data_IF_849294357278
#
_entry.id   IF_849294357278
#
_cell.length_a   1.000
_cell.length_b   1.000
_cell.length_c   1.000
_cell.angle_alpha   90.00
_cell.angle_beta   90.00
_cell.angle_gamma   90.00
#
_symmetry.space_group_name_H-M   'P 1'
#
loop_
_entity.id
_entity.type
_entity.pdbx_description
1 polymer ?
#
# COMPACT_ATOMS: atom_id res chain seq x y z
N UNK A 1 -6.34 10.94 -57.10
CA UNK A 1 -5.58 10.94 -55.78
C UNK A 1 -5.81 10.25 -54.55
N UNK A 2 -6.44 9.01 -54.75
CA UNK A 2 -7.04 8.03 -53.76
C UNK A 2 -6.36 7.40 -53.26
N UNK A 3 -5.06 7.09 -53.72
CA UNK A 3 -3.95 5.93 -53.74
C UNK A 3 -2.75 5.91 -52.73
N UNK A 4 -3.11 7.49 -52.73
CA UNK A 4 -1.81 7.81 -51.54
C UNK A 4 -2.05 8.08 -49.86
N UNK A 5 -3.71 8.25 -49.77
CA UNK A 5 -3.90 7.83 -48.41
C UNK A 5 -3.94 6.81 -48.08
N UNK A 6 -4.62 5.59 -48.36
CA UNK A 6 -4.09 4.11 -48.75
C UNK A 6 -3.00 3.54 -48.17
N UNK A 7 -1.68 4.31 -48.68
CA UNK A 7 -0.42 3.78 -47.90
C UNK A 7 0.45 4.62 -46.96
N UNK A 8 -0.44 5.70 -46.90
CA UNK A 8 0.11 6.17 -45.30
C UNK A 8 -0.47 5.73 -44.02
N UNK A 9 -1.65 4.84 -44.28
CA UNK A 9 -2.65 4.11 -43.21
C UNK A 9 -1.70 3.01 -43.00
N UNK A 10 -1.50 2.65 -44.12
CA UNK A 10 -0.42 1.20 -44.17
C UNK A 10 1.10 1.20 -43.31
N UNK A 11 1.22 2.63 -43.85
CA UNK A 11 2.98 3.02 -42.94
C UNK A 11 2.66 3.11 -41.62
N UNK A 12 1.50 3.89 -40.58
CA UNK A 12 1.27 3.68 -39.48
C UNK A 12 1.24 2.93 -38.49
N UNK A 13 0.13 1.69 -39.46
CA UNK A 13 0.03 0.67 -38.97
C UNK A 13 1.34 -0.40 -38.76
N UNK A 14 2.45 -0.09 -39.58
CA UNK A 14 3.63 -0.54 -38.91
C UNK A 14 4.86 -0.07 -38.31
N UNK A 15 4.54 1.53 -37.88
CA UNK A 15 4.88 1.82 -36.68
C UNK A 15 4.93 0.67 -35.62
N UNK A 16 5.73 -0.44 -35.01
CA UNK A 16 6.07 -1.21 -33.92
C UNK A 16 6.53 0.01 -33.25
N UNK A 17 6.33 0.51 -32.74
CA UNK A 17 7.32 1.56 -31.32
C UNK A 17 7.58 0.02 -30.41
N UNK A 18 9.39 -0.26 -31.13
CA UNK A 18 9.54 -1.21 -30.09
C UNK A 18 10.47 -0.50 -28.88
N UNK A 19 10.18 1.15 -28.82
CA UNK A 19 10.32 1.45 -27.39
C UNK A 19 9.12 1.48 -26.31
N UNK A 20 8.23 1.84 -26.53
CA UNK A 20 6.99 1.88 -25.77
C UNK A 20 7.01 0.45 -25.23
N UNK A 21 6.96 -0.79 -25.83
CA UNK A 21 7.26 -2.23 -25.40
C UNK A 21 8.04 -2.09 -24.75
N UNK A 22 9.42 -1.94 -24.35
CA UNK A 22 10.54 -2.01 -23.85
C UNK A 22 10.11 -1.33 -22.38
N UNK A 23 9.74 0.21 -22.27
CA UNK A 23 9.44 0.93 -21.18
C UNK A 23 8.29 0.06 -19.99
N UNK A 24 7.48 -0.78 -21.18
CA UNK A 24 5.97 -1.15 -20.29
C UNK A 24 6.46 -2.57 -19.61
N UNK A 25 7.38 -3.26 -20.50
CA UNK A 25 8.00 -4.44 -19.46
C UNK A 25 8.64 -3.80 -19.04
N UNK A 26 9.75 -3.38 -18.39
CA UNK A 26 10.35 -2.55 -17.62
C UNK A 26 9.10 -1.62 -16.47
N UNK A 27 8.36 -1.36 -16.63
CA UNK A 27 7.02 -0.74 -15.44
C UNK A 27 6.52 -2.55 -15.16
N UNK A 28 6.16 -2.93 -15.94
CA UNK A 28 5.85 -4.40 -15.43
C UNK A 28 6.52 -5.06 -14.44
N UNK A 29 7.77 -5.33 -14.88
CA UNK A 29 8.75 -5.85 -14.29
C UNK A 29 8.98 -5.11 -12.49
N UNK A 30 8.91 -3.86 -12.48
CA UNK A 30 8.97 -3.28 -11.47
C UNK A 30 7.66 -3.84 -10.46
N UNK A 31 6.68 -3.59 -11.15
CA UNK A 31 5.34 -4.21 -10.47
C UNK A 31 5.28 -5.33 -10.11
N UNK A 32 5.91 -6.33 -10.96
CA UNK A 32 5.49 -7.50 -10.36
C UNK A 32 6.57 -8.00 -9.18
N UNK A 33 7.81 -6.87 -9.08
CA UNK A 33 8.52 -7.27 -7.88
C UNK A 33 8.24 -6.45 -6.77
N UNK A 34 7.34 -5.49 -6.72
CA UNK A 34 6.41 -4.98 -5.87
C UNK A 34 5.71 -6.12 -5.28
N UNK A 35 4.62 -6.92 -5.86
CA UNK A 35 4.19 -8.55 -5.59
C UNK A 35 4.99 -9.68 -5.21
N UNK A 36 6.47 -9.60 -5.66
CA UNK A 36 7.21 -9.97 -4.81
C UNK A 36 7.31 -9.51 -3.47
N UNK A 37 7.97 -8.62 -3.51
CA UNK A 37 8.37 -8.22 -1.79
C UNK A 37 6.69 -7.92 -0.98
N UNK A 38 5.34 -8.01 -1.13
CA UNK A 38 4.34 -7.99 -0.81
C UNK A 38 4.21 -9.78 -0.26
N UNK A 39 4.88 -10.76 -1.10
CA UNK A 39 4.52 -12.42 -0.86
C UNK A 39 5.92 -12.30 0.44
N UNK A 40 6.96 -11.65 0.53
CA UNK A 40 7.97 -11.79 1.93
C UNK A 40 7.33 -10.75 3.46
N UNK A 41 6.53 -9.80 2.91
CA UNK A 41 6.40 -8.98 4.03
C UNK A 41 4.52 -9.49 4.86
N UNK A 42 4.27 -10.38 4.24
CA UNK A 42 2.19 -10.45 4.50
C UNK A 42 2.82 -11.97 4.63
N UNK A 43 2.69 -12.67 6.01
CA UNK A 43 2.35 -13.96 6.43
C UNK A 43 1.79 -14.40 6.17
N UNK A 44 0.39 -14.37 5.27
CA UNK A 44 -1.05 -14.97 4.98
C UNK A 44 -0.86 -15.54 3.68
N UNK A 45 0.36 -15.11 2.90
CA UNK A 45 0.20 -14.83 1.48
C UNK A 45 1.55 -16.22 1.28
N UNK A 46 1.08 -16.94 -0.31
CA UNK A 46 1.73 -18.46 -0.15
C UNK A 46 2.90 -17.70 -1.05
N UNK A 47 4.36 -18.19 -0.63
CA UNK A 47 5.75 -17.57 -1.15
C UNK A 47 5.70 -18.86 -2.42
N UNK A 48 5.43 -19.75 -2.40
CA UNK A 48 5.27 -21.02 -3.55
C UNK A 48 4.04 -20.95 -4.58
N UNK A 49 3.13 -20.34 -3.71
CA UNK A 49 1.89 -21.08 -4.74
C UNK A 49 1.65 -19.80 -5.75
N UNK A 50 0.98 -19.70 -6.89
CA UNK A 50 0.24 -18.60 -7.68
C UNK A 50 -0.90 -17.85 -7.13
N UNK A 51 -0.95 -17.21 -6.27
CA UNK A 51 -1.70 -16.01 -6.16
C UNK A 51 -2.09 -15.19 -6.87
N UNK A 52 -3.24 -14.55 -7.13
CA UNK A 52 -3.99 -13.73 -8.31
C UNK A 52 -3.40 -12.21 -7.82
N UNK A 53 -3.37 -11.10 -8.72
CA UNK A 53 -2.68 -9.94 -8.29
C UNK A 53 -3.98 -9.50 -7.24
N UNK A 54 -5.19 -9.85 -7.43
CA UNK A 54 -6.82 -9.21 -6.48
C UNK A 54 -6.04 -9.96 -5.10
N UNK A 55 -6.18 -10.93 -4.88
CA UNK A 55 -6.02 -11.97 -3.70
C UNK A 55 -4.63 -11.16 -3.19
N UNK A 56 -3.63 -10.86 -3.48
CA UNK A 56 -2.23 -10.28 -3.01
C UNK A 56 -3.08 -9.09 -2.35
N UNK A 57 -3.58 -8.28 -2.92
CA UNK A 57 -4.04 -7.23 -2.85
C UNK A 57 -4.82 -6.88 -1.53
N UNK A 58 -5.73 -7.84 -1.14
CA UNK A 58 -7.04 -7.91 -0.21
C UNK A 58 -6.03 -8.33 0.66
N UNK A 59 -5.20 -9.58 1.10
CA UNK A 59 -4.42 -10.23 2.23
C UNK A 59 -3.40 -8.73 2.57
N UNK A 60 -2.66 -7.85 1.57
CA UNK A 60 -2.46 -6.50 1.99
C UNK A 60 -2.95 -6.26 3.08
N UNK A 61 -4.31 -5.42 2.19
CA UNK A 61 -5.47 -4.92 3.11
C UNK A 61 -6.05 -5.42 4.62
N UNK A 62 -5.87 -6.83 4.74
CA UNK A 62 -6.56 -6.95 5.90
C UNK A 62 -4.97 -7.44 6.90
N UNK A 63 -3.55 -7.19 6.33
CA UNK A 63 -2.22 -7.21 7.16
C UNK A 63 -2.66 -5.80 7.81
N UNK A 64 -2.25 -4.91 6.55
CA UNK A 64 -2.41 -3.56 7.37
C UNK A 64 -3.28 -2.86 8.35
N UNK A 65 -4.62 -3.52 8.12
CA UNK A 65 -5.64 -3.11 9.16
C UNK A 65 -5.57 -3.98 10.17
N UNK A 66 -4.97 -5.19 10.42
CA UNK A 66 -4.64 -5.95 12.02
C UNK A 66 -3.50 -5.34 12.55
N UNK A 67 -2.35 -5.33 11.86
CA UNK A 67 -1.65 -4.46 12.24
C UNK A 67 -1.76 -2.78 12.85
N UNK A 68 -2.45 -1.96 12.16
CA UNK A 68 -3.18 -0.92 13.23
C UNK A 68 -3.82 -1.14 14.16
N UNK A 69 -5.14 -1.99 14.55
CA UNK A 69 -5.70 -2.45 15.62
C UNK A 69 -4.43 -3.15 16.15
N UNK A 70 -3.65 -3.72 16.11
CA UNK A 70 -2.41 -4.08 17.11
C UNK A 70 -2.25 -3.22 18.21
N UNK A 71 -1.15 -2.03 17.14
CA UNK A 71 -0.99 -1.15 17.33
C UNK A 71 -1.35 -0.06 18.09
N UNK A 72 -2.67 0.18 17.72
CA UNK A 72 -3.48 1.08 18.40
C UNK A 72 -4.18 0.77 19.80
N UNK A 73 -4.24 -0.64 20.17
CA UNK A 73 -4.41 -1.05 21.25
C UNK A 73 -2.82 -1.31 22.09
N UNK A 74 -1.92 -1.37 21.78
CA UNK A 74 -0.79 -1.15 22.75
C UNK A 74 -0.26 0.54 23.16
N UNK A 75 -0.97 1.46 22.07
CA UNK A 75 -0.35 2.70 22.18
C UNK A 75 -1.46 3.37 23.36
N UNK A 76 -2.80 2.57 23.76
CA UNK A 76 -3.81 3.30 24.46
C UNK A 76 -3.37 2.33 25.97
N UNK A 77 -2.25 1.44 25.76
CA UNK A 77 -2.02 0.85 27.63
C UNK A 77 -0.91 1.67 27.51
N UNK A 78 -0.19 2.27 26.66
CA UNK A 78 1.38 3.24 27.45
C UNK A 78 0.68 4.57 27.54
N UNK A 79 -0.64 5.11 26.90
CA UNK A 79 -1.64 6.07 27.74
C UNK A 79 -2.49 5.83 28.54
N UNK A 80 -1.72 5.97 29.53
CA UNK A 80 -2.71 5.29 31.26
C UNK A 80 -4.04 6.39 31.09
N UNK A 81 -4.61 6.19 30.96
CA UNK A 81 -6.24 7.06 31.20
C UNK A 81 -5.90 7.79 32.59
N UNK A 82 -5.37 8.57 32.41
CA UNK A 82 -5.41 9.66 33.66
C UNK A 82 -6.80 9.50 34.49
N UNK A 83 -6.29 8.33 35.53
CA UNK A 83 -8.01 8.34 36.57
C UNK A 83 -8.06 9.51 37.06
N UNK A 84 -9.56 9.26 37.40
CA UNK A 84 -9.88 10.72 37.99
C UNK A 84 -9.41 11.26 39.15
N UNK A 85 -8.60 10.71 39.62
CA UNK A 85 -7.75 10.59 41.18
C UNK A 85 -6.63 11.82 40.97
N UNK A 86 -6.10 11.64 39.41
CA UNK A 86 -4.77 12.86 39.08
C UNK A 86 -6.11 14.29 39.31
N UNK A 87 -7.26 14.85 38.87
CA UNK A 87 -7.99 15.63 38.15
C UNK A 87 -7.90 16.58 40.22
N UNK A 88 -8.33 15.26 40.99
CA UNK A 88 -8.73 15.88 42.43
C UNK A 88 -6.79 16.35 43.33
N UNK A 89 -6.13 15.27 42.87
CA UNK A 89 -4.64 15.77 43.62
C UNK A 89 -4.06 17.10 42.98
N UNK A 90 -4.38 17.37 41.37
CA UNK A 90 -4.06 18.82 40.75
C UNK A 90 -4.70 20.09 41.72
N UNK A 91 -5.81 19.81 41.64
CA UNK A 91 -6.28 20.74 42.76
C UNK A 91 -6.32 20.74 43.84
N UNK A 92 -5.72 19.84 45.24
CA UNK A 92 -5.13 20.12 46.36
C UNK A 92 -4.12 21.10 46.32
N UNK A 93 -3.12 20.35 45.38
CA UNK A 93 -2.22 21.37 45.34
C UNK A 93 -2.12 22.72 44.75
N UNK A 94 -3.39 22.97 44.53
CA UNK A 94 -3.27 24.71 43.93
C UNK A 94 -4.29 25.49 45.20
N UNK A 95 -5.14 24.85 46.30
CA UNK A 95 -5.61 25.20 47.28
C UNK A 95 -4.32 25.55 48.43
N UNK A 96 -2.96 24.67 47.92
CA UNK A 96 -1.98 24.87 49.79
C UNK A 96 -1.18 26.54 49.33
N UNK A 97 -1.34 27.52 48.30
CA UNK A 97 -0.69 28.60 48.52
C UNK A 97 -1.36 29.75 48.35
N UNK A 98 -1.75 29.92 49.52
CA UNK A 98 -2.34 31.64 49.77
C UNK A 98 -3.25 31.94 51.66
#
# INVERSE_FOLDING_TARGET
>A
APKLEAKMFLAISKCKIPLLDEQMTMFLQDMNSCYSKLKELVPTLPTNKKASKVEILQHVIDYIWDLQVELESKKNQSSAPRTPLTTLNAELASISVE
#
